data_IF_839762843738
#
_entry.id   IF_839762843738
#
_cell.length_a   1.000
_cell.length_b   1.000
_cell.length_c   1.000
_cell.angle_alpha   90.00
_cell.angle_beta   90.00
_cell.angle_gamma   90.00
#
_symmetry.space_group_name_H-M   'P 1'
#
loop_
_entity.id
_entity.type
_entity.pdbx_description
1 polymer ?
#
# COMPACT_ATOMS: atom_id res chain seq x y z
N UNK A 1 29.25 0.66 86.59
CA UNK A 1 30.60 -0.44 85.53
C UNK A 1 30.41 -0.25 84.27
N UNK A 2 31.55 0.33 83.71
CA UNK A 2 32.02 -0.19 82.61
C UNK A 2 33.24 -1.08 82.40
N UNK A 3 33.14 -1.55 81.47
CA UNK A 3 33.90 -1.55 79.88
C UNK A 3 33.13 -2.28 78.95
N UNK A 4 33.75 -2.22 77.49
CA UNK A 4 33.24 -1.20 76.76
C UNK A 4 33.60 -2.15 75.47
N UNK A 5 32.81 -1.41 74.14
CA UNK A 5 33.35 -1.74 72.70
C UNK A 5 33.49 -2.55 71.94
N UNK A 6 32.47 -2.69 70.77
CA UNK A 6 33.43 -3.05 69.47
C UNK A 6 32.73 -2.22 68.31
N UNK A 7 33.07 -1.84 67.90
CA UNK A 7 33.17 -0.98 66.58
C UNK A 7 32.69 -1.45 65.19
N UNK A 8 31.62 -1.23 64.52
CA UNK A 8 31.40 -1.62 63.19
C UNK A 8 30.59 -0.57 62.47
N UNK A 9 31.82 0.19 61.31
CA UNK A 9 31.28 0.99 60.74
C UNK A 9 31.24 0.51 59.18
N UNK A 10 29.69 0.36 59.13
CA UNK A 10 29.29 0.26 57.60
C UNK A 10 29.14 1.33 56.97
N UNK A 11 30.41 1.76 55.59
CA UNK A 11 30.17 2.54 54.78
C UNK A 11 28.77 2.04 53.92
N UNK A 12 27.83 2.98 54.00
CA UNK A 12 26.84 3.41 53.19
C UNK A 12 27.59 3.53 51.83
N UNK A 13 27.30 2.31 50.82
CA UNK A 13 28.06 2.76 49.17
C UNK A 13 26.50 3.05 48.72
N UNK A 14 26.44 4.18 48.02
CA UNK A 14 25.03 4.74 47.26
C UNK A 14 25.42 4.25 46.31
N UNK A 15 24.59 2.84 45.63
CA UNK A 15 24.33 2.75 44.15
C UNK A 15 23.68 3.78 42.90
N UNK A 16 24.17 4.56 42.98
CA UNK A 16 24.07 5.45 41.69
C UNK A 16 23.45 4.73 40.42
N UNK A 17 22.30 4.20 40.00
CA UNK A 17 22.37 3.23 39.05
C UNK A 17 22.46 4.41 37.60
N UNK A 18 23.03 4.65 37.20
CA UNK A 18 23.53 5.03 35.64
C UNK A 18 22.81 4.36 34.84
N UNK A 19 21.39 4.92 34.06
CA UNK A 19 20.35 4.51 33.46
C UNK A 19 20.77 5.57 32.38
N UNK A 20 21.50 4.61 31.41
CA UNK A 20 22.44 4.88 29.90
C UNK A 20 21.24 5.17 28.83
N UNK A 21 20.05 6.20 29.09
CA UNK A 21 19.00 6.24 27.85
C UNK A 21 20.22 6.27 26.34
N UNK A 22 19.79 5.01 25.95
CA UNK A 22 20.33 4.64 24.55
C UNK A 22 19.69 5.18 23.53
N UNK A 23 19.83 6.54 23.14
CA UNK A 23 18.91 7.38 22.71
C UNK A 23 20.01 6.48 20.33
N UNK A 24 19.20 5.48 20.09
CA UNK A 24 19.27 5.04 18.86
C UNK A 24 19.21 6.42 18.21
N UNK A 25 19.83 6.66 17.43
CA UNK A 25 20.14 7.42 16.55
C UNK A 25 19.14 7.35 15.32
N UNK A 26 18.21 8.68 15.60
CA UNK A 26 17.20 8.79 14.24
C UNK A 26 17.76 9.00 13.62
N UNK A 27 17.64 8.34 12.56
CA UNK A 27 18.25 8.90 11.18
C UNK A 27 17.00 8.34 9.93
N UNK A 28 16.85 9.73 9.85
CA UNK A 28 15.77 9.99 9.14
C UNK A 28 15.77 9.45 8.02
N UNK A 29 14.61 8.84 7.65
CA UNK A 29 14.12 8.52 6.27
C UNK A 29 14.52 9.04 4.97
N UNK A 30 15.37 8.37 4.28
CA UNK A 30 15.80 9.35 2.90
C UNK A 30 14.45 9.99 1.94
N UNK A 31 14.11 11.02 1.62
CA UNK A 31 13.70 11.96 1.31
C UNK A 31 13.08 11.74 0.14
N UNK A 32 12.59 10.34 -0.39
CA UNK A 32 12.56 9.63 -1.61
C UNK A 32 12.36 10.04 -2.99
N UNK A 33 13.76 10.85 -2.93
CA UNK A 33 14.35 11.00 -4.08
C UNK A 33 12.96 12.29 -4.50
N UNK A 34 12.33 13.22 -3.72
CA UNK A 34 11.31 14.06 -4.49
C UNK A 34 10.11 13.22 -4.55
N UNK A 35 9.74 12.19 -4.16
CA UNK A 35 8.70 11.14 -4.12
C UNK A 35 8.11 11.37 -2.37
N UNK A 36 6.17 11.84 -2.93
CA UNK A 36 5.64 12.01 -1.59
C UNK A 36 5.44 10.97 -0.73
N UNK A 37 6.28 10.70 0.15
CA UNK A 37 6.37 10.09 1.48
C UNK A 37 4.24 9.28 2.03
N UNK A 38 4.38 8.50 2.55
CA UNK A 38 2.65 7.95 2.66
C UNK A 38 3.37 7.11 4.18
N UNK A 39 2.34 6.83 4.85
CA UNK A 39 2.10 5.63 5.83
C UNK A 39 1.16 4.55 5.21
N UNK A 40 2.15 3.73 5.94
CA UNK A 40 1.73 1.85 5.93
C UNK A 40 0.52 1.74 7.17
N UNK A 41 -0.13 0.80 7.30
CA UNK A 41 -0.70 0.34 8.31
C UNK A 41 0.00 -0.43 9.45
N UNK A 42 -0.15 -0.68 10.57
CA UNK A 42 0.55 -1.26 11.44
C UNK A 42 0.25 -3.43 11.08
N UNK A 43 -0.50 -3.38 10.30
CA UNK A 43 -0.69 -4.75 10.19
C UNK A 43 -1.76 -4.61 9.17
N UNK A 44 -2.00 -5.68 8.03
CA UNK A 44 -3.11 -5.86 6.92
C UNK A 44 -3.81 -7.50 7.52
N UNK A 45 -5.00 -6.87 7.43
CA UNK A 45 -6.48 -7.86 7.57
C UNK A 45 -5.90 -9.16 6.11
N UNK A 46 -5.54 -10.42 6.62
CA UNK A 46 -4.61 -11.50 6.24
C UNK A 46 -6.49 -12.03 5.72
N UNK A 47 -7.64 -12.48 6.53
CA UNK A 47 -8.59 -13.05 6.59
C UNK A 47 -8.47 -13.67 8.26
N UNK A 48 -9.40 -14.25 8.65
CA UNK A 48 -9.71 -14.72 9.46
C UNK A 48 -11.02 -15.77 9.79
N UNK A 49 -11.14 -16.26 11.23
CA UNK A 49 -12.05 -17.28 11.17
C UNK A 49 -13.88 -16.97 10.76
N UNK A 50 -14.51 -15.37 11.21
CA UNK A 50 -15.47 -15.17 10.95
C UNK A 50 -14.86 -14.14 9.53
N UNK A 51 -14.88 -15.10 8.29
CA UNK A 51 -14.82 -14.34 6.45
C UNK A 51 -16.14 -13.64 6.57
N UNK A 52 -17.92 -13.61 6.95
CA UNK A 52 -18.66 -12.67 6.90
C UNK A 52 -18.11 -11.24 7.56
N UNK A 53 -17.40 -11.26 8.35
CA UNK A 53 -17.48 -9.93 8.87
C UNK A 53 -15.93 -9.07 7.99
N UNK A 54 -14.68 -9.77 7.51
CA UNK A 54 -14.11 -8.88 6.50
C UNK A 54 -14.44 -8.46 5.09
N UNK A 55 -14.66 -7.53 4.60
CA UNK A 55 -14.62 -7.05 3.49
C UNK A 55 -13.68 -7.56 2.77
N UNK A 56 -14.24 -7.45 1.36
CA UNK A 56 -12.98 -8.38 0.27
C UNK A 56 -11.84 -7.61 0.28
N UNK A 57 -11.73 -6.36 0.34
CA UNK A 57 -10.59 -5.33 -0.13
C UNK A 57 -10.71 -4.68 1.43
N UNK A 58 -9.66 -4.54 1.77
CA UNK A 58 -8.96 -3.36 2.84
C UNK A 58 -8.18 -2.17 2.10
N UNK A 59 -9.06 -0.95 1.79
CA UNK A 59 -8.33 0.24 1.29
C UNK A 59 -8.02 1.12 1.93
N UNK A 60 -6.41 1.01 1.85
CA UNK A 60 -5.09 2.10 2.75
C UNK A 60 -5.18 3.02 1.96
N UNK A 61 -5.18 4.51 2.46
CA UNK A 61 -4.55 5.62 1.66
C UNK A 61 -3.04 5.89 2.15
N UNK A 62 -1.86 5.17 1.48
CA UNK A 62 -0.93 5.51 2.11
C UNK A 62 -0.49 7.18 1.88
N UNK A 63 -1.51 7.86 0.77
CA UNK A 63 -0.94 8.93 1.22
C UNK A 63 -2.59 9.71 0.08
N UNK A 64 -2.99 10.56 -0.19
CA UNK A 64 -3.20 11.45 -0.82
C UNK A 64 -4.06 11.04 -2.54
N UNK A 65 -3.22 10.31 -2.58
CA UNK A 65 -2.88 10.03 -4.47
C UNK A 65 -2.32 9.31 -4.68
N UNK A 66 -2.14 7.73 -3.68
CA UNK A 66 -1.91 6.93 -3.83
C UNK A 66 -2.58 5.66 -2.62
N UNK A 67 -3.70 4.64 -3.21
CA UNK A 67 -4.13 4.09 -2.64
C UNK A 67 -3.40 2.26 -2.79
N UNK A 68 -3.23 1.91 -1.35
CA UNK A 68 -3.20 -0.10 -1.40
C UNK A 68 -4.51 -0.43 -0.80
N UNK A 69 -4.74 -0.94 -2.24
CA UNK A 69 -6.14 -2.35 -2.17
C UNK A 69 -5.65 -3.48 -1.67
N UNK A 70 -5.91 -4.45 -0.33
CA UNK A 70 -5.07 -5.63 -0.09
C UNK A 70 -6.67 -6.50 0.23
N UNK A 71 -6.59 -7.57 -0.95
CA UNK A 71 -7.32 -8.29 -1.07
C UNK A 71 -7.59 -9.35 0.32
N UNK A 72 -8.72 -9.73 0.75
CA UNK A 72 -8.56 -10.20 2.26
C UNK A 72 -8.30 -11.67 1.79
N UNK A 73 -7.61 -12.39 2.92
CA UNK A 73 -7.88 -14.04 2.37
C UNK A 73 -9.13 -14.84 2.67
N UNK A 74 -10.02 -14.37 2.81
CA UNK A 74 -11.92 -14.89 3.12
C UNK A 74 -12.02 -14.77 1.79
N UNK A 75 -11.59 -14.23 0.72
CA UNK A 75 -11.95 -13.86 -0.43
C UNK A 75 -11.20 -15.04 -1.43
N UNK A 76 -9.83 -15.00 -1.31
CA UNK A 76 -8.84 -15.87 -2.33
C UNK A 76 -7.57 -15.77 -0.99
N UNK A 77 -7.24 -17.47 -1.53
CA UNK A 77 -5.87 -17.82 -1.12
C UNK A 77 -4.82 -16.63 -1.07
N UNK A 78 -4.76 -15.83 -2.60
CA UNK A 78 -3.24 -15.43 -2.91
C UNK A 78 -3.19 -14.08 -2.29
N UNK A 79 -4.46 -13.37 -1.81
CA UNK A 79 -4.75 -12.03 -1.72
C UNK A 79 -3.39 -10.96 -1.92
N UNK A 80 -4.02 -10.57 -3.15
CA UNK A 80 -3.53 -9.85 -3.99
C UNK A 80 -3.23 -8.25 -3.14
N UNK A 81 -1.99 -7.80 -3.65
CA UNK A 81 -2.21 -6.25 -3.58
C UNK A 81 -2.68 -5.62 -4.57
N UNK A 82 -3.34 -4.61 -4.84
CA UNK A 82 -3.73 -3.58 -5.65
C UNK A 82 -3.36 -2.42 -5.57
N UNK A 83 -3.13 -1.63 -6.57
CA UNK A 83 -2.44 0.29 -6.11
C UNK A 83 -3.08 1.13 -7.25
N UNK A 84 -3.53 1.66 -6.92
CA UNK A 84 -4.46 3.12 -7.67
C UNK A 84 -4.00 4.39 -6.88
N UNK A 85 -3.36 4.62 -8.38
CA UNK A 85 -2.51 5.93 -7.78
C UNK A 85 -3.14 6.87 -8.68
N UNK A 86 -3.38 8.01 -8.48
CA UNK A 86 -4.02 9.36 -9.05
C UNK A 86 -2.59 10.57 -9.50
N UNK A 87 -2.70 10.33 -10.87
CA UNK A 87 -2.04 11.90 -11.22
C UNK A 87 -3.32 13.46 -11.51
N UNK A 88 -3.12 14.42 -11.77
CA UNK A 88 -3.52 15.35 -12.04
C UNK A 88 -4.66 15.28 -13.18
N UNK A 89 -4.31 14.44 -14.71
CA UNK A 89 -5.12 14.18 -15.21
C UNK A 89 -5.96 12.53 -15.76
N UNK A 90 -5.25 12.07 -14.55
CA UNK A 90 -5.97 10.72 -15.12
C UNK A 90 -4.97 9.37 -13.66
N UNK A 91 -6.08 8.56 -13.44
CA UNK A 91 -5.55 7.69 -12.31
C UNK A 91 -5.31 6.44 -12.71
N UNK A 92 -4.16 5.55 -12.32
CA UNK A 92 -3.87 4.05 -12.70
C UNK A 92 -3.74 3.13 -11.81
N UNK A 93 -4.72 2.30 -12.19
CA UNK A 93 -4.82 0.65 -11.64
C UNK A 93 -4.16 0.01 -11.77
N UNK A 94 -3.10 -0.51 -11.09
CA UNK A 94 -2.36 -1.90 -11.52
C UNK A 94 -3.31 -3.12 -10.49
N UNK A 95 -3.71 -4.36 -11.91
CA UNK A 95 -4.16 -5.36 -11.39
C UNK A 95 -5.51 -5.55 -10.76
N UNK A 96 -6.55 -6.19 -11.06
CA UNK A 96 -7.70 -6.43 -11.16
C UNK A 96 -7.97 -7.57 -9.96
N UNK A 97 -6.94 -8.15 -9.29
CA UNK A 97 -7.13 -8.90 -7.82
C UNK A 97 -7.61 -10.31 -8.57
N UNK A 98 -8.06 -11.23 -8.10
CA UNK A 98 -8.35 -12.29 -7.44
C UNK A 98 -9.54 -13.15 -7.87
N UNK A 99 -9.92 -14.13 -7.95
CA UNK A 99 -11.59 -14.76 -7.61
C UNK A 99 -12.53 -13.99 -8.37
N UNK A 100 -13.58 -13.56 -7.40
CA UNK A 100 -14.76 -13.01 -8.16
C UNK A 100 -15.42 -11.89 -7.07
N UNK A 101 -14.82 -11.40 -5.95
CA UNK A 101 -15.13 -10.03 -5.63
C UNK A 101 -15.50 -8.48 -6.24
N UNK A 102 -16.27 -8.08 -6.13
CA UNK A 102 -16.22 -6.87 -6.74
C UNK A 102 -15.22 -5.66 -6.27
N UNK A 103 -14.05 -6.22 -7.76
CA UNK A 103 -13.28 -4.77 -7.16
C UNK A 103 -13.29 -3.40 -7.84
N UNK A 104 -14.41 -3.63 -8.99
CA UNK A 104 -14.76 -2.46 -9.83
C UNK A 104 -15.52 -1.30 -8.97
N UNK A 105 -16.79 -1.91 -8.23
CA UNK A 105 -17.27 -1.04 -6.79
C UNK A 105 -16.44 -0.29 -5.74
N UNK A 106 -15.27 -1.24 -5.50
CA UNK A 106 -14.56 -0.89 -4.66
C UNK A 106 -13.64 0.37 -5.09
N UNK A 107 -12.54 0.11 -6.44
CA UNK A 107 -12.03 1.10 -7.17
C UNK A 107 -12.95 2.29 -7.23
N UNK A 108 -14.36 2.03 -8.36
CA UNK A 108 -14.83 3.80 -8.33
C UNK A 108 -15.03 3.77 -7.21
N UNK A 109 -15.74 3.72 -6.30
CA UNK A 109 -15.62 4.08 -4.70
C UNK A 109 -14.45 5.03 -4.46
N UNK A 110 -12.81 4.26 -4.32
CA UNK A 110 -12.40 4.89 -4.09
C UNK A 110 -11.92 6.15 -5.15
N UNK A 111 -11.70 5.98 -6.47
CA UNK A 111 -11.65 7.00 -7.37
C UNK A 111 -12.78 8.36 -6.98
N UNK A 112 -14.05 7.86 -6.99
CA UNK A 112 -15.04 9.04 -6.55
C UNK A 112 -14.81 9.81 -5.24
N UNK A 113 -14.75 9.07 -4.12
CA UNK A 113 -13.94 10.02 -3.02
C UNK A 113 -12.46 11.17 -3.19
N UNK A 114 -12.12 10.26 -4.23
CA UNK A 114 -10.76 11.25 -4.65
C UNK A 114 -11.30 12.38 -5.62
N UNK A 115 -12.01 12.38 -6.13
CA UNK A 115 -12.72 13.44 -6.76
C UNK A 115 -13.28 14.23 -5.94
N UNK A 116 -14.43 13.92 -5.10
CA UNK A 116 -15.05 15.04 -4.20
C UNK A 116 -14.19 15.58 -3.21
N UNK A 117 -12.98 15.00 -2.77
CA UNK A 117 -12.02 15.34 -2.04
C UNK A 117 -11.06 16.64 -2.98
N UNK A 118 -10.64 16.78 -4.05
CA UNK A 118 -9.94 17.34 -5.09
C UNK A 118 -10.77 18.25 -5.83
N UNK A 119 -12.39 18.45 -4.99
CA UNK A 119 -13.14 19.36 -6.16
C UNK A 119 -13.50 18.84 -7.55
N UNK A 120 -13.65 17.73 -8.00
CA UNK A 120 -13.33 17.44 -9.45
C UNK A 120 -14.70 16.33 -9.40
N UNK A 121 -15.55 16.46 -10.70
CA UNK A 121 -16.55 15.60 -11.15
C UNK A 121 -16.44 14.10 -11.58
N UNK A 122 -14.79 13.92 -12.42
CA UNK A 122 -14.50 12.82 -12.72
C UNK A 122 -12.96 13.09 -13.02
N UNK A 123 -12.49 11.83 -13.33
CA UNK A 123 -11.14 11.81 -13.97
C UNK A 123 -11.19 10.14 -14.59
N UNK A 124 -10.80 10.02 -15.38
CA UNK A 124 -10.24 9.24 -16.56
C UNK A 124 -9.18 7.91 -15.72
N UNK A 125 -9.78 6.52 -15.88
CA UNK A 125 -9.01 5.49 -15.18
C UNK A 125 -8.36 4.43 -16.01
N UNK A 126 -6.98 4.29 -16.00
CA UNK A 126 -6.10 3.13 -17.00
C UNK A 126 -5.95 2.01 -15.69
N UNK A 127 -6.55 1.04 -16.48
CA UNK A 127 -6.83 -0.44 -15.78
C UNK A 127 -5.76 -1.01 -16.41
N UNK A 128 -4.55 -1.77 -15.72
CA UNK A 128 -3.29 -2.27 -16.08
C UNK A 128 -2.70 -3.07 -15.37
N UNK A 129 -1.62 -4.26 -15.79
CA UNK A 129 -1.24 -5.09 -15.32
C UNK A 129 -0.12 -5.56 -14.91
N UNK A 130 0.72 -5.60 -14.05
CA UNK A 130 2.03 -6.09 -13.69
C UNK A 130 2.13 -7.14 -14.37
N UNK A 131 1.50 -8.47 -14.83
CA UNK A 131 1.25 -9.48 -15.05
C UNK A 131 0.55 -10.53 -15.57
N UNK A 132 0.32 -11.46 -16.18
CA UNK A 132 -1.42 -11.96 -16.41
C UNK A 132 -1.42 -13.43 -15.93
N UNK A 133 -1.29 -13.44 -14.29
CA UNK A 133 -1.45 -14.66 -13.32
C UNK A 133 -3.02 -14.56 -13.35
N UNK A 134 -3.72 -15.26 -12.47
CA UNK A 134 -4.83 -15.18 -12.12
C UNK A 134 -5.72 -14.27 -11.42
N UNK A 135 -4.42 -14.23 -10.18
CA UNK A 135 -4.49 -13.36 -9.12
C UNK A 135 -4.68 -11.93 -9.17
N UNK A 136 -3.87 -11.51 -10.47
CA UNK A 136 -3.71 -10.18 -10.83
C UNK A 136 -4.89 -9.70 -12.04
N UNK A 137 -5.95 -10.66 -12.71
CA UNK A 137 -6.45 -10.32 -13.48
C UNK A 137 -8.03 -11.14 -13.53
N UNK A 138 -8.63 -11.73 -12.78
CA UNK A 138 -10.12 -12.31 -12.65
C UNK A 138 -10.75 -11.17 -12.17
N UNK A 139 -10.61 -9.81 -12.15
CA UNK A 139 -11.13 -8.85 -12.55
C UNK A 139 -11.68 -8.23 -13.11
N UNK A 140 -10.58 -8.79 -14.53
CA UNK A 140 -10.70 -7.74 -15.86
C UNK A 140 -12.09 -7.38 -16.34
N UNK A 141 -12.82 -8.55 -16.13
CA UNK A 141 -14.48 -8.23 -17.11
C UNK A 141 -15.35 -6.74 -16.47
N UNK A 142 -14.58 -6.13 -15.50
CA UNK A 142 -15.31 -5.44 -14.36
C UNK A 142 -14.79 -4.20 -15.08
N UNK A 143 -13.91 -4.65 -15.66
CA UNK A 143 -13.59 -2.88 -16.52
C UNK A 143 -13.42 -2.79 -17.59
N UNK A 144 -13.53 -3.53 -18.67
CA UNK A 144 -13.68 -3.60 -20.08
C UNK A 144 -15.22 -2.90 -20.27
N UNK A 145 -15.27 -2.12 -21.58
CA UNK A 145 -16.46 -1.40 -21.66
C UNK A 145 -16.88 0.01 -20.86
N UNK A 146 -16.16 -0.03 -20.12
CA UNK A 146 -16.87 1.19 -19.33
C UNK A 146 -16.56 3.03 -19.58
N UNK A 147 -17.76 3.65 -19.63
CA UNK A 147 -17.19 5.25 -19.70
C UNK A 147 -15.62 5.50 -18.90
N UNK A 148 -15.14 5.89 -19.36
CA UNK A 148 -13.68 6.76 -18.75
C UNK A 148 -12.48 5.95 -18.42
N UNK A 149 -13.11 4.56 -18.70
CA UNK A 149 -11.80 3.41 -18.48
C UNK A 149 -10.94 3.27 -19.50
N UNK A 150 -10.18 3.05 -19.65
CA UNK A 150 -8.73 2.56 -20.61
C UNK A 150 -8.61 1.14 -19.91
N UNK A 151 -8.50 0.01 -20.66
CA UNK A 151 -8.15 -1.26 -20.26
C UNK A 151 -7.36 -1.71 -20.73
N UNK A 152 -5.99 -2.10 -20.45
CA UNK A 152 -4.57 -2.66 -21.33
C UNK A 152 -5.02 -3.99 -20.49
N UNK A 153 -4.76 -5.15 -21.66
CA UNK A 153 -4.64 -6.50 -21.37
C UNK A 153 -3.25 -6.74 -21.19
N UNK A 154 -3.35 -8.20 -20.00
CA UNK A 154 -2.19 -8.32 -19.27
C UNK A 154 -0.88 -8.93 -20.54
N UNK A 155 -1.23 -9.48 -21.37
CA UNK A 155 -0.69 -9.62 -22.55
C UNK A 155 0.28 -8.79 -23.00
N UNK A 156 1.60 -9.76 -23.41
CA UNK A 156 2.59 -8.91 -23.51
C UNK A 156 2.85 -8.14 -25.07
N UNK A 157 2.17 -8.58 -25.90
CA UNK A 157 1.83 -7.38 -27.14
C UNK A 157 1.12 -6.40 -26.66
N UNK A 158 -0.14 -6.24 -25.94
CA UNK A 158 -1.01 -5.32 -25.45
C UNK A 158 -0.11 -4.76 -24.66
N UNK A 159 0.40 -4.65 -23.66
CA UNK A 159 1.17 -3.86 -22.81
C UNK A 159 2.56 -2.94 -23.57
N UNK A 160 3.06 -4.21 -24.46
CA UNK A 160 4.54 -3.35 -25.32
C UNK A 160 3.79 -2.15 -26.59
N UNK A 161 2.49 -2.60 -27.01
CA UNK A 161 2.30 -1.25 -27.40
C UNK A 161 1.79 -0.21 -27.01
N UNK A 162 0.78 -0.65 -26.22
CA UNK A 162 0.16 0.09 -24.95
C UNK A 162 1.04 1.33 -24.52
N UNK A 163 1.99 1.24 -23.87
CA UNK A 163 3.10 1.52 -23.35
C UNK A 163 3.81 2.63 -24.23
N UNK A 164 4.14 1.49 -25.54
CA UNK A 164 4.60 2.45 -26.72
C UNK A 164 6.56 2.08 -26.67
N UNK A 165 6.78 0.80 -25.52
CA UNK A 165 7.79 0.16 -26.11
C UNK A 165 8.51 0.00 -27.28
N UNK A 166 9.96 0.36 -27.53
CA UNK A 166 10.31 0.33 -28.51
C UNK A 166 11.29 -1.00 -29.13
N UNK A 167 11.83 -1.25 -27.63
CA UNK A 167 13.22 -1.67 -27.23
C UNK A 167 12.80 -2.79 -26.13
N UNK A 168 11.79 -3.46 -26.10
CA UNK A 168 11.45 -4.29 -24.86
C UNK A 168 12.56 -5.52 -24.74
N UNK A 169 13.08 -5.88 -23.67
CA UNK A 169 12.42 -5.24 -21.77
C UNK A 169 13.70 -4.66 -21.52
N UNK A 170 14.90 -4.28 -22.59
CA UNK A 170 15.96 -3.35 -22.61
C UNK A 170 15.82 -1.79 -21.96
N UNK A 171 14.24 -1.27 -22.48
CA UNK A 171 14.01 0.08 -22.24
C UNK A 171 13.26 0.38 -21.16
N UNK A 172 13.54 1.58 -20.47
CA UNK A 172 12.56 2.06 -19.48
C UNK A 172 11.97 3.67 -20.04
N UNK A 173 10.33 3.25 -19.82
CA UNK A 173 10.08 4.55 -20.26
C UNK A 173 9.05 5.00 -18.99
N UNK A 174 8.75 6.16 -19.17
CA UNK A 174 8.10 7.33 -18.04
C UNK A 174 6.54 7.38 -18.64
N UNK A 175 5.88 6.73 -17.58
CA UNK A 175 4.34 7.08 -17.68
C UNK A 175 4.09 8.13 -16.88
N UNK A 176 3.67 9.14 -17.51
CA UNK A 176 3.04 10.56 -16.77
C UNK A 176 1.49 10.65 -16.61
N UNK A 177 0.91 10.54 -15.56
CA UNK A 177 -0.75 10.58 -14.93
C UNK A 177 -0.93 12.30 -15.11
N UNK A 178 -0.38 13.24 -15.45
CA UNK A 178 -0.52 14.38 -15.28
C UNK A 178 -0.08 15.43 -14.41
#
# INVERSE_FOLDING_TARGET
MHPPKSVLTHALMALVALVGLIAAPYIPEPDGAGIRPGVLPDEWIVGGPNCMEVPDFQVHEYNPDFLILRQSGCSHYEKPFLYLIFGKEKALLLDTGAGTPDVRTVVMTAVKKWCERNGRESIPLVVAHTHNHGDHVAGDKQFQGIPDVTFVGADLDTAVKYWGFKSWPDEILKYDLG
#
